data_IF_439592397295
#
_entry.id   IF_439592397295
#
_cell.length_a   1.000
_cell.length_b   1.000
_cell.length_c   1.000
_cell.angle_alpha   90.00
_cell.angle_beta   90.00
_cell.angle_gamma   90.00
#
_symmetry.space_group_name_H-M   'P 1'
#
loop_
_entity.id
_entity.type
_entity.pdbx_description
1 polymer ?
#
# COMPACT_ATOMS: atom_id res chain seq x y z
N UNK A 1 41.66 5.04 -28.07
CA UNK A 1 40.79 5.93 -27.64
C UNK A 1 41.26 7.02 -26.42
N UNK A 2 41.15 8.14 -26.86
CA UNK A 2 41.56 9.21 -25.52
C UNK A 2 40.56 9.44 -24.63
N UNK A 3 41.12 9.51 -23.35
CA UNK A 3 40.40 9.70 -22.08
C UNK A 3 39.04 10.71 -22.36
N UNK A 4 38.92 11.08 -23.17
CA UNK A 4 38.19 12.49 -23.47
C UNK A 4 36.95 12.17 -24.41
N UNK A 5 37.18 11.15 -25.09
CA UNK A 5 36.32 10.60 -26.34
C UNK A 5 35.46 9.59 -25.39
N UNK A 6 36.05 8.72 -24.61
CA UNK A 6 35.76 7.94 -23.32
C UNK A 6 34.16 8.67 -22.47
N UNK A 7 34.68 10.06 -21.40
CA UNK A 7 34.02 10.57 -20.76
C UNK A 7 32.90 11.30 -21.50
N UNK A 8 33.09 11.68 -22.68
CA UNK A 8 31.79 11.94 -23.80
C UNK A 8 31.15 10.78 -24.08
N UNK A 9 31.75 9.10 -24.31
CA UNK A 9 30.99 8.54 -24.65
C UNK A 9 29.96 8.29 -23.32
N UNK A 10 30.71 7.80 -21.75
CA UNK A 10 29.37 7.49 -20.44
C UNK A 10 29.02 8.64 -20.23
N UNK A 11 29.30 10.10 -20.12
CA UNK A 11 28.06 11.45 -20.02
C UNK A 11 26.98 10.70 -21.25
N UNK A 12 27.20 10.40 -22.67
CA UNK A 12 25.74 10.53 -23.60
C UNK A 12 24.95 9.14 -23.24
N UNK A 13 25.77 8.37 -22.80
CA UNK A 13 24.88 7.25 -22.27
C UNK A 13 24.18 7.12 -21.25
N UNK A 14 24.76 7.90 -19.99
CA UNK A 14 24.18 8.71 -19.16
C UNK A 14 22.69 9.42 -19.12
N UNK A 15 23.10 10.59 -20.05
CA UNK A 15 21.97 11.20 -20.49
C UNK A 15 20.58 10.48 -21.03
N UNK A 16 21.13 9.57 -21.80
CA UNK A 16 20.42 8.72 -22.46
C UNK A 16 19.35 7.87 -21.27
N UNK A 17 20.21 7.24 -20.63
CA UNK A 17 19.31 6.65 -19.62
C UNK A 17 18.73 7.39 -18.67
N UNK A 18 19.05 8.50 -18.24
CA UNK A 18 18.29 9.77 -17.21
C UNK A 18 17.21 10.09 -18.04
N UNK A 19 17.02 10.21 -19.49
CA UNK A 19 16.05 10.82 -20.01
C UNK A 19 15.03 9.62 -20.23
N UNK A 20 15.44 8.30 -20.45
CA UNK A 20 14.99 6.68 -20.35
C UNK A 20 13.96 6.78 -19.55
N UNK A 21 14.44 7.03 -17.94
CA UNK A 21 13.90 6.64 -16.59
C UNK A 21 12.73 8.36 -16.32
N UNK A 22 13.10 9.16 -16.73
CA UNK A 22 12.47 10.54 -17.07
C UNK A 22 10.76 10.53 -17.79
N UNK A 23 11.08 9.14 -18.73
CA UNK A 23 9.83 9.32 -19.93
C UNK A 23 9.52 8.25 -19.15
N UNK A 24 9.99 7.06 -19.21
CA UNK A 24 9.76 6.05 -18.03
C UNK A 24 8.69 6.48 -16.58
N UNK A 25 9.28 7.37 -15.67
CA UNK A 25 8.33 7.75 -14.95
C UNK A 25 7.62 8.66 -15.30
N UNK A 26 7.40 9.70 -16.22
CA UNK A 26 5.87 10.51 -16.76
C UNK A 26 5.07 9.86 -17.50
N UNK A 27 5.49 9.06 -18.18
CA UNK A 27 3.92 8.03 -19.21
C UNK A 27 3.96 6.64 -18.52
N UNK A 28 4.41 6.63 -17.06
CA UNK A 28 4.36 5.37 -16.19
C UNK A 28 4.42 3.48 -17.76
N UNK A 29 5.30 4.15 -18.55
CA UNK A 29 5.58 2.89 -19.13
C UNK A 29 6.39 1.80 -18.38
N UNK A 30 6.62 1.76 -17.13
CA UNK A 30 6.86 0.52 -16.45
C UNK A 30 7.98 -0.57 -17.27
N UNK A 31 8.97 0.29 -18.28
CA UNK A 31 9.62 -0.36 -18.81
C UNK A 31 11.15 -0.81 -17.63
N UNK A 32 11.33 -0.44 -16.66
CA UNK A 32 12.11 -0.52 -15.27
C UNK A 32 11.79 -2.06 -14.78
N UNK A 33 10.15 -2.12 -14.40
CA UNK A 33 9.88 -2.94 -14.37
C UNK A 33 9.56 -4.34 -15.17
N UNK A 34 9.63 -4.12 -16.22
CA UNK A 34 9.29 -5.55 -17.04
C UNK A 34 11.03 -5.44 -17.54
N UNK A 35 12.57 -4.89 -17.02
CA UNK A 35 13.25 -5.97 -17.35
C UNK A 35 13.60 -6.11 -15.82
N UNK A 36 13.01 -6.07 -14.96
CA UNK A 36 13.44 -6.27 -13.64
C UNK A 36 12.69 -7.84 -13.66
N UNK A 37 11.77 -8.38 -14.19
CA UNK A 37 10.73 -9.46 -14.42
C UNK A 37 9.58 -9.45 -13.58
N UNK A 38 9.32 -8.08 -13.05
CA UNK A 38 8.21 -7.80 -12.36
C UNK A 38 6.95 -7.27 -14.15
N UNK A 39 6.28 -8.08 -14.08
CA UNK A 39 5.11 -8.04 -14.69
C UNK A 39 4.04 -7.74 -13.65
N UNK A 40 4.04 -6.47 -13.56
CA UNK A 40 2.44 -5.35 -13.12
C UNK A 40 1.77 -5.17 -13.72
N UNK A 41 0.59 -5.26 -14.27
CA UNK A 41 -0.67 -4.71 -14.93
C UNK A 41 -0.02 -3.06 -15.11
N UNK A 42 0.08 -2.67 -15.93
CA UNK A 42 0.50 -1.56 -16.19
C UNK A 42 -0.87 -0.02 -16.32
N UNK A 43 -2.31 -1.17 -16.16
CA UNK A 43 -3.47 -0.60 -16.33
C UNK A 43 -4.09 -0.62 -14.60
N UNK A 44 -3.23 -0.88 -13.80
CA UNK A 44 -4.12 -1.56 -12.86
C UNK A 44 -3.20 -0.81 -11.65
N UNK A 45 -2.14 0.18 -11.71
CA UNK A 45 -1.25 0.44 -10.93
C UNK A 45 -2.09 1.60 -9.91
N UNK A 46 -2.82 2.27 -10.70
CA UNK A 46 -3.39 3.43 -9.70
C UNK A 46 -4.61 2.80 -8.79
N UNK A 47 -5.28 1.99 -9.28
CA UNK A 47 -6.52 1.20 -8.46
C UNK A 47 -5.78 0.55 -7.59
N UNK A 48 -4.83 -0.18 -7.71
CA UNK A 48 -4.17 -1.48 -6.84
C UNK A 48 -3.85 -0.28 -5.80
N UNK A 49 -3.42 0.93 -5.84
CA UNK A 49 -3.08 1.54 -4.69
C UNK A 49 -4.36 2.18 -3.82
N UNK A 50 -4.90 2.67 -4.45
CA UNK A 50 -6.26 3.08 -4.07
C UNK A 50 -7.03 1.75 -3.33
N UNK A 51 -7.00 0.49 -3.77
CA UNK A 51 -7.70 -0.95 -3.33
C UNK A 51 -6.92 -0.95 -1.91
N UNK A 52 -5.67 -0.70 -2.56
CA UNK A 52 -4.29 -1.40 -0.92
C UNK A 52 -4.87 -0.32 0.50
N UNK A 53 -5.18 0.77 -0.34
CA UNK A 53 -5.77 2.13 1.20
C UNK A 53 -6.72 1.42 1.76
N UNK A 54 -7.58 1.17 1.06
CA UNK A 54 -9.30 0.73 1.25
C UNK A 54 -8.91 -1.06 2.09
N UNK A 55 -8.23 -1.48 1.57
CA UNK A 55 -7.88 -2.83 1.90
C UNK A 55 -7.38 -2.43 3.54
N UNK A 56 -6.53 -1.47 3.80
CA UNK A 56 -5.77 -1.31 4.67
C UNK A 56 -7.14 -0.30 6.29
N UNK A 57 -7.83 0.61 5.57
CA UNK A 57 -8.48 0.76 5.85
C UNK A 57 -10.05 0.16 6.91
N UNK A 58 -9.88 -1.04 6.20
CA UNK A 58 -10.90 -1.89 6.44
C UNK A 58 -10.54 -3.26 7.05
N UNK A 59 -9.30 -3.29 7.34
CA UNK A 59 -8.19 -4.29 8.40
C UNK A 59 -8.29 -3.46 9.60
N UNK A 60 -7.91 -1.90 9.69
CA UNK A 60 -8.04 -1.36 10.88
C UNK A 60 -9.37 -1.28 11.51
N UNK A 61 -10.35 -0.97 10.48
CA UNK A 61 -12.14 -0.80 10.87
C UNK A 61 -12.12 -2.44 11.85
N UNK A 62 -11.83 -3.33 11.18
CA UNK A 62 -11.94 -4.88 11.52
C UNK A 62 -11.62 -4.80 12.91
N UNK A 63 -10.08 -4.85 13.03
CA UNK A 63 -9.84 -4.84 14.40
C UNK A 63 -10.09 -3.42 15.76
N UNK A 64 -10.92 -2.89 15.07
CA UNK A 64 -11.29 -1.53 15.67
C UNK A 64 -12.54 -2.24 16.39
N UNK A 65 -13.16 -3.22 15.49
CA UNK A 65 -14.57 -3.67 15.94
C UNK A 65 -14.48 -5.00 16.55
N UNK A 66 -13.32 -5.44 16.51
CA UNK A 66 -13.14 -6.85 17.41
C UNK A 66 -13.14 -6.38 18.55
N UNK A 67 -11.91 -5.48 18.94
CA UNK A 67 -11.61 -5.10 20.28
C UNK A 67 -12.86 -4.65 20.98
N UNK A 68 -13.86 -4.07 20.49
CA UNK A 68 -14.93 -3.44 20.94
C UNK A 68 -16.10 -4.55 21.20
N UNK A 69 -16.13 -5.84 20.46
CA UNK A 69 -16.46 -7.05 20.77
C UNK A 69 -16.34 -7.65 22.20
N UNK A 70 -14.69 -7.44 22.33
CA UNK A 70 -14.43 -8.38 22.91
C UNK A 70 -14.64 -7.93 24.36
N UNK A 71 -14.74 -6.53 24.30
CA UNK A 71 -14.87 -5.38 25.93
C UNK A 71 -16.46 -5.44 25.97
N UNK A 72 -17.55 -5.65 25.02
CA UNK A 72 -18.78 -5.94 25.15
C UNK A 72 -19.04 -7.17 25.77
N UNK A 73 -18.56 -8.41 25.07
CA UNK A 73 -18.44 -9.42 25.52
C UNK A 73 -18.02 -9.82 27.22
N UNK A 74 -17.08 -8.81 27.73
CA UNK A 74 -16.46 -8.78 28.99
C UNK A 74 -17.36 -7.94 29.99
N UNK A 75 -18.13 -7.04 29.58
CA UNK A 75 -19.07 -6.43 30.19
C UNK A 75 -20.51 -7.16 30.17
N UNK A 76 -20.93 -8.43 29.37
CA UNK A 76 -21.96 -8.50 28.92
C UNK A 76 -22.10 -10.00 29.73
N UNK A 77 -20.70 -10.36 30.39
CA UNK A 77 -20.61 -11.67 30.76
C UNK A 77 -20.16 -11.59 32.44
N UNK A 78 -19.76 -10.28 32.75
CA UNK A 78 -19.87 -9.49 34.07
C UNK A 78 -21.35 -10.18 35.02
N UNK A 79 -21.27 -10.64 35.87
CA UNK A 79 -22.49 -10.89 37.12
C UNK A 79 -22.87 -9.25 37.48
N UNK A 80 -22.54 -8.79 37.29
CA UNK A 80 -22.86 -7.01 37.63
C UNK A 80 -24.11 -6.70 36.50
N UNK A 81 -23.34 -6.96 35.24
CA UNK A 81 -24.44 -6.69 33.89
C UNK A 81 -25.72 -7.13 33.82
N UNK A 82 -25.63 -8.56 34.11
CA UNK A 82 -27.07 -8.91 34.68
C UNK A 82 -27.81 -8.98 35.70
N UNK A 83 -26.72 -8.54 36.83
CA UNK A 83 -28.06 -8.13 37.94
C UNK A 83 -28.47 -6.73 37.06
N UNK A 84 -28.46 -5.96 36.80
CA UNK A 84 -28.67 -4.90 36.91
C UNK A 84 -29.78 -4.41 35.48
N UNK A 85 -29.43 -5.62 34.72
CA UNK A 85 -30.70 -5.78 33.46
C UNK A 85 -32.05 -6.68 34.28
N UNK A 86 -31.70 -7.27 35.34
CA UNK A 86 -32.90 -8.14 36.07
C UNK A 86 -33.54 -6.90 36.55
N UNK A 87 -32.48 -6.01 37.60
CA UNK A 87 -33.33 -4.86 38.36
C UNK A 87 -33.88 -3.75 37.27
N UNK A 88 -33.49 -3.39 36.18
CA UNK A 88 -34.44 -2.87 35.15
C UNK A 88 -35.26 -3.62 34.79
N UNK A 89 -35.59 -4.57 34.82
CA UNK A 89 -36.75 -5.46 34.28
C UNK A 89 -37.73 -5.83 35.31
N UNK A 90 -37.57 -5.32 36.24
CA UNK A 90 -38.46 -5.01 37.61
C UNK A 90 -38.98 -4.07 37.24
#
# INVERSE_FOLDING_TARGET
>A
MSTLSLLMLFSGIATIALIACYLDAKFQWRLHDWLNGRCDNPFISSETKTLKACIQEKDEKIDALTQRIETLEAIVTEPAYELNKKINAL
#
